data_IF_578339920329
#
_entry.id   IF_578339920329
#
_cell.length_a   1.000
_cell.length_b   1.000
_cell.length_c   1.000
_cell.angle_alpha   90.00
_cell.angle_beta   90.00
_cell.angle_gamma   90.00
#
_symmetry.space_group_name_H-M   'P 1'
#
loop_
_entity.id
_entity.type
_entity.pdbx_description
1 polymer ?
#
# COMPACT_ATOMS: atom_id res chain seq x y z
N UNK A 1 -16.02 -0.86 2.90
CA UNK A 1 -14.55 -1.39 2.93
C UNK A 1 -13.75 -1.39 4.38
N UNK A 2 -14.18 -0.16 4.70
CA UNK A 2 -13.38 -0.28 6.84
C UNK A 2 -14.19 -1.35 7.67
N UNK A 3 -15.37 -1.77 7.42
CA UNK A 3 -15.57 -2.75 8.12
C UNK A 3 -14.65 -3.82 7.57
N UNK A 4 -14.99 -4.74 6.65
CA UNK A 4 -14.43 -5.91 6.05
C UNK A 4 -12.89 -5.59 6.74
N UNK A 5 -11.94 -4.75 6.41
CA UNK A 5 -11.13 -5.33 7.22
C UNK A 5 -10.60 -4.77 8.81
N UNK A 6 -11.91 -3.74 9.48
CA UNK A 6 -12.07 -4.42 10.98
C UNK A 6 -12.45 -5.40 11.36
N UNK A 7 -13.40 -6.07 10.71
CA UNK A 7 -13.57 -7.43 11.47
C UNK A 7 -12.48 -8.67 10.82
N UNK A 8 -11.69 -8.01 10.30
CA UNK A 8 -10.52 -8.99 9.66
C UNK A 8 -9.16 -8.61 10.04
N UNK A 9 -8.91 -8.40 11.47
CA UNK A 9 -7.89 -7.74 11.98
C UNK A 9 -6.46 -8.26 11.39
N UNK A 10 -6.31 -9.51 11.12
CA UNK A 10 -5.18 -10.22 10.00
C UNK A 10 -4.80 -9.58 8.78
N UNK A 11 -5.39 -8.80 8.31
CA UNK A 11 -5.36 -8.11 7.04
C UNK A 11 -4.28 -6.55 7.39
N UNK A 12 -4.19 -5.90 8.63
CA UNK A 12 -3.59 -5.01 8.74
C UNK A 12 -2.21 -5.51 9.07
N UNK A 13 -1.01 -4.36 8.76
CA UNK A 13 -0.13 -4.67 9.02
C UNK A 13 0.90 -3.59 9.55
N UNK A 14 1.93 -3.93 10.28
CA UNK A 14 2.71 -2.87 11.11
C UNK A 14 3.12 -1.89 10.68
N UNK A 15 4.24 -1.67 9.08
CA UNK A 15 5.24 -1.45 8.65
C UNK A 15 5.10 -1.22 6.85
N UNK A 16 5.28 -0.80 6.41
CA UNK A 16 5.08 -0.54 4.77
C UNK A 16 5.58 -1.52 4.02
N UNK A 17 7.10 -1.99 4.70
CA UNK A 17 8.30 -3.47 4.09
C UNK A 17 7.45 -4.31 4.27
N UNK A 18 6.85 -4.93 5.76
CA UNK A 18 5.99 -5.38 5.83
C UNK A 18 4.71 -6.29 4.81
N UNK A 19 3.79 -4.63 4.73
CA UNK A 19 3.34 -4.77 3.86
C UNK A 19 3.06 -5.21 2.29
N UNK A 20 4.68 -4.72 1.76
CA UNK A 20 4.87 -4.56 0.21
C UNK A 20 5.57 -6.08 0.08
N UNK A 21 6.12 -6.52 1.07
CA UNK A 21 6.75 -8.07 0.74
C UNK A 21 5.31 -8.91 0.73
N UNK A 22 4.32 -8.59 1.75
CA UNK A 22 3.10 -9.40 2.23
C UNK A 22 2.24 -9.20 0.60
N UNK A 23 2.25 -8.12 -0.80
CA UNK A 23 1.74 -8.21 -1.66
C UNK A 23 2.19 -8.90 -2.63
N UNK A 24 3.74 -8.85 -2.65
CA UNK A 24 4.98 -9.63 -3.47
C UNK A 24 4.56 -11.39 -3.21
N UNK A 25 4.40 -11.99 -1.94
CA UNK A 25 3.88 -13.19 -1.41
C UNK A 25 3.10 -13.26 -1.92
N UNK A 26 1.95 -12.72 -1.83
CA UNK A 26 0.37 -13.23 -1.97
C UNK A 26 0.05 -13.62 -3.31
N UNK A 27 0.95 -13.30 -4.78
CA UNK A 27 0.44 -13.94 -6.13
C UNK A 27 -1.07 -13.00 -6.47
N UNK A 28 -1.25 -12.06 -6.12
CA UNK A 28 -2.53 -11.15 -6.51
C UNK A 28 -3.52 -11.45 -5.80
N UNK A 29 -2.97 -11.68 -4.35
CA UNK A 29 -4.65 -11.82 -3.59
C UNK A 29 -4.52 -11.24 -2.49
N UNK A 30 -3.22 -9.80 -2.17
CA UNK A 30 -3.33 -9.18 -1.47
C UNK A 30 -3.01 -7.96 -1.72
N UNK A 31 -3.59 -6.63 -1.73
CA UNK A 31 -3.86 -5.33 -2.21
C UNK A 31 -3.66 -4.48 -1.18
N UNK A 32 -2.61 -4.00 -1.35
CA UNK A 32 -1.70 -2.75 0.47
C UNK A 32 -2.39 -1.39 -0.27
N UNK A 33 -3.36 -1.05 0.71
CA UNK A 33 -3.37 0.70 0.53
C UNK A 33 -2.59 1.45 1.13
N UNK A 34 -1.97 2.35 0.35
CA UNK A 34 -0.86 3.48 0.55
C UNK A 34 -0.83 4.72 -0.07
N UNK A 35 0.32 5.68 0.56
CA UNK A 35 0.16 7.22 -0.01
C UNK A 35 0.60 6.81 -1.92
N UNK A 36 0.46 7.85 -1.83
CA UNK A 36 0.85 7.61 -3.98
C UNK A 36 2.08 7.62 -3.72
N UNK A 37 2.81 8.95 -3.56
CA UNK A 37 4.20 8.68 -3.50
C UNK A 37 5.03 7.64 -3.17
N UNK A 38 4.45 6.78 -2.16
CA UNK A 38 5.40 5.75 -1.50
C UNK A 38 5.38 4.41 -2.32
N UNK A 39 3.88 4.27 -3.58
CA UNK A 39 3.56 3.42 -4.15
C UNK A 39 4.52 3.63 -5.81
N UNK A 40 4.53 5.14 -5.79
CA UNK A 40 5.19 4.91 -7.04
C UNK A 40 6.92 4.74 -7.16
N UNK A 41 7.21 5.46 -5.89
CA UNK A 41 8.59 4.80 -5.72
C UNK A 41 8.83 3.60 -5.56
N UNK A 42 7.50 2.62 -4.98
CA UNK A 42 8.44 1.13 -4.71
C UNK A 42 7.98 0.40 -6.41
N UNK A 43 6.90 0.78 -7.05
CA UNK A 43 7.06 -0.03 -8.53
C UNK A 43 8.13 0.39 -9.09
N UNK A 44 8.88 1.72 -9.22
CA UNK A 44 10.12 2.09 -10.27
C UNK A 44 11.36 1.56 -9.39
N UNK A 45 11.27 0.31 -8.21
CA UNK A 45 12.05 -0.74 -7.72
C UNK A 45 12.55 -1.92 -8.59
N UNK A 46 13.49 -2.17 -8.44
CA UNK A 46 13.49 -4.00 -8.72
C UNK A 46 13.12 -4.36 -7.71
N UNK A 47 12.16 -5.88 -7.59
CA UNK A 47 12.28 -6.42 -9.12
C UNK A 47 11.00 -6.20 -10.29
N UNK A 48 10.45 -4.77 -9.78
CA UNK A 48 9.11 -4.33 -10.51
C UNK A 48 8.20 -5.35 -10.34
N UNK A 49 7.77 -5.57 -9.31
CA UNK A 49 6.61 -6.72 -9.31
C UNK A 49 5.63 -6.25 -8.36
N UNK A 50 5.63 -4.86 -8.54
CA UNK A 50 4.22 -3.55 -7.89
C UNK A 50 3.60 -3.24 -9.25
N UNK A 51 2.36 -2.92 -8.73
CA UNK A 51 1.50 -2.04 -9.89
C UNK A 51 0.83 -0.96 -8.94
N UNK A 52 1.07 0.26 -8.94
CA UNK A 52 -0.22 1.05 -9.12
C UNK A 52 -1.27 1.08 -9.97
N UNK A 53 -3.08 0.64 -8.92
CA UNK A 53 -3.72 0.30 -9.48
C UNK A 53 -5.24 1.35 -9.48
N UNK A 54 -5.49 2.17 -10.61
CA UNK A 54 -6.57 3.10 -9.97
C UNK A 54 -6.01 4.93 -10.03
N UNK A 55 -7.18 5.51 -9.57
CA UNK A 55 -6.77 6.63 -8.56
C UNK A 55 -6.43 6.80 -7.73
N UNK A 56 -6.00 7.71 -7.08
CA UNK A 56 -5.75 8.40 -5.25
C UNK A 56 -7.27 8.34 -5.01
N UNK A 57 -7.21 7.63 -3.83
CA UNK A 57 -8.52 7.74 -2.85
C UNK A 57 -9.26 9.30 -2.62
N UNK A 58 -8.16 10.02 -2.17
CA UNK A 58 -8.43 11.20 -2.00
C UNK A 58 -6.80 12.27 -2.30
N UNK A 59 -7.23 13.39 -1.94
CA UNK A 59 -6.03 14.44 -2.61
C UNK A 59 -5.49 15.08 -0.49
N UNK A 60 -4.10 14.09 -0.39
CA UNK A 60 -3.30 14.74 0.48
C UNK A 60 -2.10 15.31 0.24
N UNK A 61 -0.83 15.96 0.57
CA UNK A 61 -0.03 16.38 0.74
C UNK A 61 0.71 16.47 2.00
N UNK A 62 2.46 16.39 1.83
CA UNK A 62 3.14 16.71 2.68
C UNK A 62 3.54 18.29 2.92
N UNK A 63 3.49 18.54 4.45
CA UNK A 63 3.83 19.92 5.17
C UNK A 63 5.05 19.90 5.95
N UNK A 64 5.60 20.93 6.26
CA UNK A 64 6.67 21.47 7.27
C UNK A 64 6.10 21.55 8.36
N UNK A 65 6.09 20.89 9.75
CA UNK A 65 5.72 21.35 10.97
C UNK A 65 6.95 22.00 11.37
N UNK A 66 6.71 22.97 11.75
CA UNK A 66 7.85 24.01 12.54
C UNK A 66 7.29 24.24 14.14
#
# INVERSE_FOLDING_TARGET
MWEFMNTRKHVFVNTYDEGIKRVRQSKGKYALLIESPKNDYINEREPCDTMKVGRNLDSKGFGIAT
#
